data_IF_184422256190
#
_entry.id   IF_184422256190
#
_cell.length_a   1.000
_cell.length_b   1.000
_cell.length_c   1.000
_cell.angle_alpha   90.00
_cell.angle_beta   90.00
_cell.angle_gamma   90.00
#
_symmetry.space_group_name_H-M   'P 1'
#
loop_
_entity.id
_entity.type
_entity.pdbx_description
1 polymer ?
#
# COMPACT_ATOMS: atom_id res chain seq x y z
N UNK A 1 -8.29 13.84 15.66
CA UNK A 1 -7.90 12.50 15.41
C UNK A 1 -6.96 12.72 13.65
N UNK A 2 -6.11 12.63 13.76
CA UNK A 2 -5.42 12.56 12.25
C UNK A 2 -5.53 11.29 11.69
N UNK A 3 -5.80 10.80 10.56
CA UNK A 3 -5.75 9.57 10.05
C UNK A 3 -4.27 10.21 8.64
N UNK A 4 -3.72 9.06 8.03
CA UNK A 4 -2.58 9.68 6.98
C UNK A 4 -3.31 8.12 5.87
N UNK A 5 -3.84 8.36 4.95
CA UNK A 5 -4.11 7.45 3.74
C UNK A 5 -3.04 7.36 2.89
N UNK A 6 -2.62 6.27 2.79
CA UNK A 6 -2.08 6.44 0.57
C UNK A 6 -2.90 5.34 0.17
N UNK A 7 -3.02 5.94 -1.00
CA UNK A 7 -4.17 5.15 -2.19
C UNK A 7 -2.91 4.23 -2.75
N UNK A 8 -3.20 3.20 -3.04
CA UNK A 8 -2.29 2.90 -3.91
C UNK A 8 -3.10 1.96 -5.03
N UNK A 9 -2.45 2.32 -6.17
CA UNK A 9 -3.81 2.06 -7.71
C UNK A 9 -1.75 0.40 -8.20
N UNK A 10 -2.27 -0.53 -7.96
CA UNK A 10 -1.56 -1.70 -8.76
C UNK A 10 -1.53 -1.76 -10.08
N UNK A 11 -0.36 -1.28 -10.81
CA UNK A 11 -0.20 -1.19 -12.41
C UNK A 11 -0.22 -2.57 -12.65
N UNK A 12 -0.20 -3.86 -13.14
CA UNK A 12 0.37 -4.59 -13.90
C UNK A 12 0.71 -4.52 -15.17
N UNK A 13 2.13 -4.36 -15.11
CA UNK A 13 2.89 -4.34 -16.29
C UNK A 13 3.10 -5.60 -17.17
N UNK A 14 2.37 -5.96 -17.93
CA UNK A 14 2.73 -7.07 -18.53
C UNK A 14 3.37 -6.41 -20.07
N UNK A 15 4.69 -7.21 -20.23
CA UNK A 15 5.51 -6.90 -21.49
C UNK A 15 5.25 -8.40 -22.08
N UNK A 16 4.81 -9.00 -22.86
CA UNK A 16 5.43 -10.38 -23.57
C UNK A 16 4.50 -9.48 -25.31
N UNK A 17 5.65 -9.30 -25.97
CA UNK A 17 5.15 -8.94 -27.74
C UNK A 17 5.92 -10.37 -28.05
N UNK A 18 4.48 -11.04 -28.87
CA UNK A 18 4.80 -11.98 -28.96
C UNK A 18 4.34 -11.79 -30.77
N UNK A 19 5.45 -11.58 -31.57
CA UNK A 19 4.53 -11.20 -33.03
C UNK A 19 4.21 -12.53 -33.52
N UNK A 20 2.56 -12.60 -33.97
CA UNK A 20 1.90 -14.21 -34.68
C UNK A 20 1.11 -13.18 -36.01
N UNK A 21 1.94 -13.44 -36.77
CA UNK A 21 1.61 -13.66 -37.87
C UNK A 21 -0.09 -14.43 -38.53
N UNK A 22 -1.36 -14.08 -38.26
CA UNK A 22 -2.14 -14.94 -38.30
C UNK A 22 -2.91 -14.40 -39.58
N UNK A 23 -2.89 -15.11 -40.94
CA UNK A 23 -3.67 -15.24 -41.56
C UNK A 23 -5.48 -15.06 -41.83
N UNK A 24 -5.99 -13.86 -42.27
CA UNK A 24 -7.65 -14.07 -41.62
C UNK A 24 -8.42 -15.30 -42.46
N UNK A 25 -9.15 -16.17 -42.15
CA UNK A 25 -10.07 -16.39 -42.20
C UNK A 25 -11.38 -15.83 -41.65
N UNK A 26 -12.23 -15.48 -42.15
CA UNK A 26 -13.68 -14.41 -41.64
C UNK A 26 -14.85 -15.46 -41.26
N UNK A 27 -15.25 -15.51 -39.74
CA UNK A 27 -16.29 -16.14 -39.38
C UNK A 27 -16.40 -15.81 -38.01
N UNK A 28 -17.79 -15.51 -37.69
CA UNK A 28 -18.36 -14.91 -35.93
C UNK A 28 -17.36 -13.88 -35.42
N UNK A 29 -18.74 -12.78 -35.20
CA UNK A 29 -18.55 -11.67 -34.63
C UNK A 29 -18.78 -12.25 -33.10
N UNK A 30 -17.61 -12.73 -32.14
CA UNK A 30 -17.67 -12.99 -30.61
C UNK A 30 -17.92 -11.33 -30.25
N UNK A 31 -19.14 -11.09 -29.27
CA UNK A 31 -18.90 -10.01 -28.83
C UNK A 31 -18.73 -10.58 -27.23
N UNK A 32 -17.46 -9.98 -27.28
CA UNK A 32 -16.77 -10.05 -25.87
C UNK A 32 -16.96 -9.06 -24.98
N UNK A 33 -18.12 -9.94 -24.53
CA UNK A 33 -18.76 -8.55 -23.50
C UNK A 33 -17.72 -7.78 -22.90
N UNK A 34 -17.48 -6.41 -22.81
CA UNK A 34 -16.15 -5.62 -21.77
C UNK A 34 -16.85 -5.83 -20.14
N UNK A 35 -16.33 -6.97 -19.31
CA UNK A 35 -16.85 -7.12 -18.32
C UNK A 35 -16.19 -5.83 -17.81
N UNK A 36 -17.13 -5.08 -16.86
CA UNK A 36 -16.60 -4.23 -16.43
C UNK A 36 -15.76 -4.50 -14.92
N UNK A 37 -14.33 -4.31 -14.95
CA UNK A 37 -13.47 -4.57 -14.28
C UNK A 37 -13.49 -3.79 -12.79
N UNK A 38 -14.38 -4.52 -11.94
CA UNK A 38 -14.54 -4.10 -10.72
C UNK A 38 -13.17 -3.08 -10.42
N UNK A 39 -12.87 -2.39 -10.34
CA UNK A 39 -12.12 -1.21 -9.58
C UNK A 39 -11.66 -1.40 -8.23
N UNK A 40 -11.09 -2.38 -7.69
CA UNK A 40 -10.92 -2.33 -5.77
C UNK A 40 -9.58 -1.64 -5.71
N UNK A 41 -9.63 -1.03 -4.58
CA UNK A 41 -8.89 -0.53 -4.53
C UNK A 41 -8.16 -0.89 -3.03
N UNK A 42 -7.03 -1.11 -2.37
CA UNK A 42 -6.39 -1.10 -1.00
C UNK A 42 -5.59 0.00 -0.81
N UNK A 43 -6.58 0.57 0.44
CA UNK A 43 -5.67 1.89 0.99
C UNK A 43 -5.27 1.37 2.50
N UNK A 44 -3.80 1.71 2.73
CA UNK A 44 -3.27 1.87 4.35
C UNK A 44 -3.27 2.54 5.02
N UNK A 45 -3.73 2.36 6.32
CA UNK A 45 -3.51 3.80 7.25
C UNK A 45 -3.30 3.19 8.93
N UNK A 46 -2.76 4.30 9.33
CA UNK A 46 -2.16 4.10 10.55
C UNK A 46 -3.55 4.55 11.67
N UNK A 47 -3.26 4.62 12.52
CA UNK A 47 -4.09 4.71 14.48
C UNK A 47 -3.09 4.66 14.88
N UNK A 48 -3.57 6.07 16.11
CA UNK A 48 -2.97 6.41 17.13
C UNK A 48 -3.02 5.73 18.58
N UNK A 49 -3.44 4.18 17.87
CA UNK A 49 -3.59 2.92 19.02
C UNK A 49 -1.96 1.74 18.41
N UNK A 50 -1.46 2.57 17.42
CA UNK A 50 -0.29 1.71 17.04
C UNK A 50 -0.81 0.81 16.07
N UNK A 51 -1.71 0.84 15.76
CA UNK A 51 -1.77 -0.41 14.82
C UNK A 51 -2.32 0.16 13.23
N UNK A 52 -1.84 -0.42 12.33
CA UNK A 52 -1.63 -0.06 10.78
C UNK A 52 -2.81 -1.02 10.32
N UNK A 53 -3.77 -0.42 9.53
CA UNK A 53 -4.50 -0.99 8.73
C UNK A 53 -4.81 -1.17 7.43
N UNK A 54 -4.98 -2.53 6.90
CA UNK A 54 -5.49 -2.11 5.58
C UNK A 54 -6.92 -2.93 5.07
N UNK A 55 -6.98 -1.60 4.02
CA UNK A 55 -8.87 -1.93 3.85
C UNK A 55 -9.04 -1.82 2.36
N UNK A 56 -10.12 -2.70 2.22
CA UNK A 56 -10.88 -3.04 1.03
C UNK A 56 -11.55 -1.70 0.26
N UNK A 57 -11.80 -1.14 -0.48
CA UNK A 57 -12.43 -0.86 -1.06
C UNK A 57 -13.15 -1.28 -2.20
N UNK A 58 -14.16 -1.52 -2.28
CA UNK A 58 -15.09 -1.92 -3.27
C UNK A 58 -16.37 -0.18 -3.69
N UNK A 59 -15.94 0.13 -4.94
CA UNK A 59 -17.33 0.48 -5.52
C UNK A 59 -18.21 0.08 -5.79
N UNK A 60 -19.18 0.78 -5.26
CA UNK A 60 -20.62 0.35 -4.76
C UNK A 60 -21.57 0.64 -6.32
N UNK A 61 -21.80 -0.98 -6.91
CA UNK A 61 -23.03 -0.25 -8.22
C UNK A 61 -23.90 -0.09 -7.65
N UNK A 62 -23.91 1.81 -7.37
CA UNK A 62 -25.44 2.18 -8.01
C UNK A 62 -25.95 2.51 -6.82
N UNK A 63 -26.06 1.79 -5.60
CA UNK A 63 -27.03 1.89 -4.48
C UNK A 63 -26.13 2.72 -3.46
N UNK A 64 -24.87 3.62 -3.26
CA UNK A 64 -24.42 4.27 -2.26
C UNK A 64 -24.16 2.89 -1.24
N UNK A 65 -23.90 2.32 -1.36
CA UNK A 65 -22.92 1.22 -0.62
C UNK A 65 -21.66 0.77 -0.93
N UNK A 66 -21.02 2.35 -0.83
CA UNK A 66 -19.59 1.92 -0.91
C UNK A 66 -18.94 1.15 0.05
N UNK A 67 -18.47 0.12 0.34
CA UNK A 67 -18.03 -1.09 0.81
C UNK A 67 -16.55 -1.29 1.19
N UNK A 68 -16.16 -0.03 2.70
CA UNK A 68 -15.30 -0.15 3.29
C UNK A 68 -14.84 -1.27 4.14
N UNK A 69 -13.97 -2.05 3.93
CA UNK A 69 -13.86 -3.10 4.73
C UNK A 69 -12.23 -3.45 5.31
N UNK A 70 -11.84 -3.79 6.83
CA UNK A 70 -11.11 -3.86 7.45
C UNK A 70 -10.17 -5.22 6.52
N UNK A 71 -9.19 -5.55 5.90
CA UNK A 71 -8.47 -6.72 5.42
C UNK A 71 -7.60 -7.48 6.90
N UNK A 72 -7.03 -6.15 6.82
CA UNK A 72 -5.71 -6.61 8.04
C UNK A 72 -5.66 -5.88 8.98
N UNK A 73 -5.41 -6.00 9.98
CA UNK A 73 -5.02 -4.85 11.08
C UNK A 73 -3.89 -5.93 11.87
N UNK A 74 -2.37 -4.60 11.86
CA UNK A 74 -1.67 -5.33 12.43
C UNK A 74 -0.77 -4.17 13.54
N UNK A 75 -0.37 -4.44 14.67
CA UNK A 75 0.16 -3.59 15.67
C UNK A 75 1.93 -3.95 15.47
N UNK A 76 2.39 -2.21 16.23
CA UNK A 76 3.51 -2.15 16.09
C UNK A 76 4.12 -1.28 15.71
N UNK A 77 3.28 -0.09 15.04
CA UNK A 77 4.08 1.39 14.90
C UNK A 77 3.37 2.19 15.99
N UNK A 78 4.11 1.72 16.87
CA UNK A 78 4.58 2.76 18.37
C UNK A 78 3.15 3.35 18.68
N UNK A 79 3.14 4.33 19.41
CA UNK A 79 2.27 4.66 19.85
C UNK A 79 1.71 6.24 19.28
N UNK A 80 2.30 7.14 18.45
CA UNK A 80 1.98 8.17 17.60
C UNK A 80 2.39 8.10 16.27
N UNK A 81 2.27 6.70 15.54
CA UNK A 81 2.29 6.64 13.90
C UNK A 81 1.59 8.30 13.31
N UNK A 82 2.63 8.67 12.30
CA UNK A 82 1.75 9.82 11.74
C UNK A 82 2.57 9.70 10.38
N UNK A 83 2.96 9.45 9.89
CA UNK A 83 3.54 8.84 8.85
C UNK A 83 3.67 7.12 8.00
N UNK A 84 3.09 7.50 7.01
CA UNK A 84 3.24 6.13 6.26
C UNK A 84 3.80 6.28 4.93
N UNK A 85 4.93 5.38 4.27
CA UNK A 85 5.48 5.32 2.93
C UNK A 85 5.34 3.97 2.65
N UNK A 86 5.03 3.83 1.40
CA UNK A 86 4.81 2.86 0.53
C UNK A 86 6.34 2.20 -0.61
N UNK A 87 6.45 0.68 0.12
CA UNK A 87 7.94 0.72 -0.68
C UNK A 87 7.19 -0.55 -2.27
N UNK A 88 6.48 0.13 -3.47
CA UNK A 88 5.93 -0.71 -4.30
C UNK A 88 6.27 -1.42 -4.83
N UNK A 89 7.71 -1.11 -5.06
CA UNK A 89 8.85 -2.57 -5.99
C UNK A 89 8.85 -3.37 -5.01
N UNK A 90 9.26 -3.47 -3.62
CA UNK A 90 9.71 -4.29 -2.68
C UNK A 90 8.28 -4.85 -1.64
N UNK A 91 7.02 -4.08 -2.27
CA UNK A 91 5.74 -4.70 -1.33
C UNK A 91 6.30 -4.21 0.08
N UNK A 92 6.48 -3.36 0.58
CA UNK A 92 7.07 -3.06 2.07
C UNK A 92 6.52 -1.99 1.88
N UNK A 93 5.80 -1.79 3.27
CA UNK A 93 5.31 -0.40 4.05
C UNK A 93 6.21 -0.22 5.18
N UNK A 94 6.82 1.24 5.29
CA UNK A 94 6.76 1.95 6.18
C UNK A 94 5.85 2.43 7.16
N UNK A 95 6.14 2.30 8.76
CA UNK A 95 5.50 3.17 9.71
C UNK A 95 5.98 4.16 10.47
N UNK A 96 6.25 5.30 10.90
CA UNK A 96 6.85 6.48 11.33
C UNK A 96 5.86 6.54 12.60
N UNK A 97 6.71 6.08 14.19
CA UNK A 97 6.00 7.49 15.45
C UNK A 97 6.63 8.28 15.93
N UNK A 98 6.07 9.29 15.92
CA UNK A 98 6.26 11.01 15.99
C UNK A 98 6.80 10.61 17.49
N UNK A 99 6.27 9.53 18.19
CA UNK A 99 6.73 9.63 20.00
C UNK A 99 7.60 10.69 20.55
N UNK A 100 6.78 11.85 21.07
CA UNK A 100 7.46 13.41 21.48
C UNK A 100 7.71 13.58 22.58
N UNK A 101 8.12 12.02 23.35
CA UNK A 101 8.16 12.00 25.04
C UNK A 101 9.32 10.73 25.16
N UNK A 102 9.87 10.29 23.96
CA UNK A 102 11.00 9.15 24.39
C UNK A 102 11.23 9.17 22.61
N UNK A 103 11.99 7.74 22.28
CA UNK A 103 12.17 7.23 21.64
C UNK A 103 11.24 6.52 20.46
N UNK A 104 10.87 7.43 19.33
CA UNK A 104 9.98 6.59 18.18
C UNK A 104 10.37 5.35 17.62
N UNK A 105 9.78 5.08 16.99
CA UNK A 105 9.62 3.88 16.03
C UNK A 105 9.61 3.88 14.40
N UNK A 106 10.63 3.47 13.70
CA UNK A 106 10.12 3.02 12.40
C UNK A 106 9.55 1.55 12.39
N UNK A 107 8.36 1.20 11.68
CA UNK A 107 8.60 -0.65 11.93
C UNK A 107 8.34 -0.52 10.39
N UNK A 108 8.79 -1.96 10.22
CA UNK A 108 8.48 -2.06 8.64
C UNK A 108 7.31 -3.27 8.18
N UNK A 109 6.53 -3.50 7.19
CA UNK A 109 5.55 -4.23 7.27
C UNK A 109 5.46 -4.66 6.07
N UNK A 110 5.59 -6.20 5.63
CA UNK A 110 5.20 -7.10 4.23
C UNK A 110 3.93 -6.58 4.44
N UNK A 111 3.45 -6.09 2.73
CA UNK A 111 2.17 -5.95 1.71
C UNK A 111 2.05 -7.21 1.07
N UNK A 112 1.32 -8.04 1.81
CA UNK A 112 0.80 -9.22 0.60
C UNK A 112 0.14 -8.76 -0.89
N UNK A 113 0.30 -9.25 -2.24
CA UNK A 113 -0.69 -9.19 -3.25
C UNK A 113 -2.01 -9.03 -2.81
N UNK A 114 -2.61 -9.46 -1.89
CA UNK A 114 -3.97 -9.05 -1.84
C UNK A 114 -4.03 -8.25 -0.70
N UNK A 115 -3.04 -7.64 -0.13
CA UNK A 115 -3.27 -5.99 0.93
C UNK A 115 -3.25 -6.49 2.08
N UNK A 116 -3.27 -7.84 2.72
CA UNK A 116 -3.03 -8.00 4.16
C UNK A 116 -1.23 -7.59 4.11
N UNK A 117 -1.46 -7.08 5.58
CA UNK A 117 -0.40 -7.07 6.09
C UNK A 117 0.68 -8.35 7.10
N UNK A 118 2.11 -7.56 7.19
CA UNK A 118 2.72 -8.86 7.96
C UNK A 118 4.07 -8.11 8.87
N UNK A 119 4.30 -7.42 10.02
CA UNK A 119 5.49 -7.08 10.71
C UNK A 119 6.43 -7.68 10.72
N UNK A 120 7.49 -7.01 9.80
CA UNK A 120 8.37 -7.60 9.22
C UNK A 120 9.87 -7.36 10.02
N UNK A 121 9.71 -5.94 10.81
CA UNK A 121 10.73 -5.83 11.50
C UNK A 121 10.66 -4.17 11.99
N UNK A 122 11.26 -3.77 12.97
CA UNK A 122 11.31 -2.19 14.09
C UNK A 122 13.01 -2.40 14.43
N UNK A 123 12.90 -1.02 14.18
CA UNK A 123 14.26 0.07 14.11
C UNK A 123 13.86 1.46 15.52
N UNK A 124 14.28 1.38 16.72
CA UNK A 124 14.17 2.29 16.87
C UNK A 124 14.84 3.87 16.21
N UNK A 125 14.36 5.06 16.95
CA UNK A 125 14.73 6.01 15.95
C UNK A 125 14.79 7.56 17.50
N UNK A 126 15.56 8.50 16.73
CA UNK A 126 15.48 9.53 17.99
C UNK A 126 13.89 9.83 18.39
N UNK A 127 12.89 9.81 17.69
CA UNK A 127 11.74 10.11 18.32
C UNK A 127 11.74 11.36 17.34
N UNK A 128 10.19 12.21 17.13
CA UNK A 128 9.52 13.50 16.58
C UNK A 128 9.34 12.65 15.30
N UNK A 129 9.61 11.58 14.77
CA UNK A 129 9.47 11.37 13.17
C UNK A 129 8.38 11.27 12.79
N UNK A 130 8.24 12.81 11.75
CA UNK A 130 7.20 13.32 11.38
C UNK A 130 6.79 12.75 10.37
N UNK A 131 7.92 12.52 9.54
CA UNK A 131 7.98 12.19 7.71
C UNK A 131 9.29 11.02 7.27
N UNK A 132 9.00 10.08 6.99
CA UNK A 132 9.93 9.60 6.37
C UNK A 132 9.47 9.19 4.97
N UNK A 133 11.12 9.26 3.91
CA UNK A 133 10.90 9.15 2.64
C UNK A 133 11.89 8.10 2.29
N UNK A 134 11.73 6.89 1.15
CA UNK A 134 12.46 6.14 0.61
C UNK A 134 13.66 7.30 -1.04
N UNK A 135 14.68 7.12 -0.41
CA UNK A 135 15.90 6.95 -1.38
C UNK A 135 16.64 5.66 -1.76
N UNK A 136 16.78 5.32 -3.05
CA UNK A 136 17.42 4.29 -3.98
C UNK A 136 18.89 4.87 -3.69
N UNK A 137 19.89 4.04 -3.65
CA UNK A 137 21.11 4.08 -4.16
C UNK A 137 20.85 3.52 -5.07
N UNK A 138 22.09 2.70 -5.96
CA UNK A 138 22.12 1.71 -7.12
C UNK A 138 21.64 0.46 -7.25
N UNK A 139 21.73 0.25 -5.56
CA UNK A 139 21.02 -0.81 -4.86
C UNK A 139 19.53 -1.27 -4.40
N UNK A 140 18.76 -0.09 -4.39
CA UNK A 140 17.50 0.09 -3.92
C UNK A 140 17.37 0.33 -2.75
N UNK A 141 18.77 0.24 -1.89
CA UNK A 141 18.71 0.32 -0.40
C UNK A 141 19.29 1.81 0.51
N UNK A 142 17.73 2.63 0.30
CA UNK A 142 18.33 4.13 0.98
C UNK A 142 16.74 4.00 1.67
N UNK A 143 17.20 4.73 2.64
CA UNK A 143 16.42 5.58 3.88
C UNK A 143 16.38 6.74 4.59
N UNK A 144 15.34 7.66 4.16
CA UNK A 144 15.43 8.90 5.28
C UNK A 144 14.61 8.93 5.93
N UNK A 145 14.67 8.93 7.35
CA UNK A 145 13.72 10.07 8.15
C UNK A 145 13.90 11.12 8.60
N UNK A 146 12.72 11.96 8.70
CA UNK A 146 13.40 13.30 9.04
C UNK A 146 12.62 13.10 10.14
N UNK A 147 13.46 13.99 11.01
CA UNK A 147 12.72 14.31 12.73
C UNK A 147 12.97 16.05 12.55
N UNK A 148 11.47 16.72 13.03
CA UNK A 148 11.90 17.70 13.37
C UNK A 148 11.49 18.13 15.19
#
# INVERSE_FOLDING_TARGET
MEATVLHFKSHTRSRTFCHIRFTMRASSLALAGLVPSAFGANLLVSHFSGSVYSLSYKEGSGNGNNALSIKSSVQGCGKMPTWLTLDSANGTLYCFDEESTGSGVVSSYAVANDGSLELSGQAQTVGKDVHGWLYGGEDGKGFVSLAE
#
